data_IF_461484472574
#
_entry.id   IF_461484472574
#
_cell.length_a   1.000
_cell.length_b   1.000
_cell.length_c   1.000
_cell.angle_alpha   90.00
_cell.angle_beta   90.00
_cell.angle_gamma   90.00
#
_symmetry.space_group_name_H-M   'P 1'
#
loop_
_entity.id
_entity.type
_entity.pdbx_description
1 polymer ?
#
# COMPACT_ATOMS: atom_id res chain seq x y z
N UNK A 1 20.49 10.37 1.91
CA UNK A 1 20.04 10.65 0.22
C UNK A 1 18.86 10.93 0.42
N UNK A 2 18.19 12.10 -0.53
CA UNK A 2 16.59 12.58 -0.04
C UNK A 2 16.37 11.06 -1.73
N UNK A 3 14.95 10.53 -1.37
CA UNK A 3 14.43 9.93 -2.23
C UNK A 3 12.91 9.80 -2.59
N UNK A 4 12.47 10.62 -3.63
CA UNK A 4 11.56 10.88 -3.76
C UNK A 4 10.79 9.82 -4.77
N UNK A 5 9.42 10.19 -5.16
CA UNK A 5 8.59 9.07 -5.56
C UNK A 5 9.34 8.68 -7.29
N UNK A 6 10.11 9.81 -7.80
CA UNK A 6 10.45 9.85 -8.94
C UNK A 6 11.68 8.74 -8.97
N UNK A 7 12.95 9.08 -8.15
CA UNK A 7 13.98 8.47 -7.93
C UNK A 7 13.56 6.93 -6.93
N UNK A 8 12.76 6.92 -6.25
CA UNK A 8 12.66 5.65 -5.46
C UNK A 8 12.91 4.27 -6.06
N UNK A 9 11.74 3.95 -7.04
CA UNK A 9 12.03 2.72 -8.12
C UNK A 9 13.28 2.16 -8.54
N UNK A 10 14.16 3.67 -9.08
CA UNK A 10 15.85 3.12 -9.36
C UNK A 10 16.72 3.01 -8.22
N UNK A 11 16.17 3.47 -7.24
CA UNK A 11 16.83 3.50 -6.17
C UNK A 11 16.91 2.34 -5.03
N UNK A 12 15.18 1.66 -5.06
CA UNK A 12 14.99 0.80 -4.06
C UNK A 12 15.73 -0.76 -3.87
N UNK A 13 16.26 -1.36 -4.97
CA UNK A 13 17.42 -1.93 -4.69
C UNK A 13 18.05 -1.93 -4.37
N UNK A 14 19.26 -1.03 -4.25
CA UNK A 14 20.36 -0.33 -3.60
C UNK A 14 19.64 -0.11 -1.75
N UNK A 15 18.97 0.54 -1.78
CA UNK A 15 18.17 0.60 -0.02
C UNK A 15 18.32 -0.78 0.60
N UNK A 16 17.41 -1.24 -0.88
CA UNK A 16 17.54 -2.82 0.13
C UNK A 16 18.27 -3.64 0.44
N UNK A 17 19.57 -3.45 -0.52
CA UNK A 17 20.81 -4.22 -0.69
C UNK A 17 21.38 -3.53 0.73
N UNK A 18 21.58 -2.30 0.68
CA UNK A 18 22.22 -1.82 2.41
C UNK A 18 21.53 -2.11 3.25
N UNK A 19 20.51 -2.04 3.23
CA UNK A 19 19.85 -2.93 4.72
C UNK A 19 19.92 -4.42 4.95
N UNK A 20 20.48 -5.07 3.49
CA UNK A 20 20.71 -6.15 3.82
C UNK A 20 22.12 -6.88 4.40
N UNK A 21 22.90 -5.73 3.98
CA UNK A 21 24.33 -5.76 4.91
C UNK A 21 24.84 -5.11 5.96
N UNK A 22 23.25 -4.33 6.61
CA UNK A 22 23.85 -3.63 7.80
C UNK A 22 23.71 -4.19 8.77
N UNK A 23 24.30 -3.94 9.83
CA UNK A 23 24.04 -4.89 11.18
C UNK A 23 23.56 -3.92 12.65
N UNK A 24 22.90 -2.50 12.08
CA UNK A 24 21.86 -2.07 12.59
C UNK A 24 21.37 -0.46 11.63
N UNK A 25 20.08 -0.70 11.53
CA UNK A 25 19.17 0.47 10.60
C UNK A 25 18.54 1.31 11.96
N UNK A 26 19.12 2.73 11.93
CA UNK A 26 18.50 3.89 13.06
C UNK A 26 17.66 4.27 11.93
N UNK A 27 16.02 4.94 12.70
CA UNK A 27 15.49 6.03 11.90
C UNK A 27 14.59 6.58 12.68
N UNK A 28 14.24 7.52 12.35
CA UNK A 28 13.34 8.66 12.78
C UNK A 28 12.15 8.97 12.30
N UNK A 29 11.09 9.69 12.68
CA UNK A 29 9.71 9.71 11.72
C UNK A 29 9.49 11.42 12.12
N UNK A 30 8.94 12.01 11.13
CA UNK A 30 7.91 13.28 11.45
C UNK A 30 6.62 12.98 10.68
N UNK A 31 5.67 13.63 11.77
CA UNK A 31 4.33 13.01 11.72
C UNK A 31 3.31 14.27 11.81
N UNK A 32 2.00 13.99 11.22
CA UNK A 32 0.82 14.66 11.52
C UNK A 32 0.66 15.23 12.32
N UNK A 33 0.54 14.68 13.94
CA UNK A 33 0.68 14.57 15.00
C UNK A 33 1.00 13.66 15.98
N UNK A 34 0.37 14.03 17.14
CA UNK A 34 1.30 12.92 18.43
C UNK A 34 0.09 13.05 19.43
N UNK A 35 -0.07 11.75 20.62
CA UNK A 35 -0.97 11.83 21.53
C UNK A 35 -1.30 13.24 22.33
N UNK A 36 -2.82 13.67 22.15
CA UNK A 36 -2.72 14.80 22.91
C UNK A 36 -2.37 14.36 24.52
N UNK A 37 -2.06 15.27 25.52
CA UNK A 37 -1.92 14.60 26.98
C UNK A 37 -3.03 15.42 27.45
N UNK A 38 -4.17 14.37 27.61
CA UNK A 38 -5.11 14.81 28.19
C UNK A 38 -5.17 14.92 29.88
N UNK A 39 -4.43 14.43 30.05
CA UNK A 39 -4.89 13.73 31.91
C UNK A 39 -3.26 14.70 32.40
N UNK A 40 -3.69 15.36 32.82
CA UNK A 40 -2.55 15.88 33.76
C UNK A 40 -2.86 15.02 35.35
N UNK A 41 -1.86 14.88 35.68
CA UNK A 41 -1.61 14.39 37.52
C UNK A 41 -1.91 12.78 37.54
N UNK A 42 -2.10 11.90 36.84
CA UNK A 42 -2.54 10.33 37.20
C UNK A 42 -1.31 9.51 36.86
N UNK A 43 -0.30 9.03 37.19
CA UNK A 43 0.44 7.98 36.48
C UNK A 43 -0.33 6.82 35.58
N UNK A 44 -0.23 7.30 34.66
CA UNK A 44 -1.01 6.74 33.47
C UNK A 44 0.12 4.73 33.56
N UNK A 45 -0.77 4.35 33.38
CA UNK A 45 -0.33 2.45 33.09
C UNK A 45 0.43 2.48 31.81
N UNK A 46 1.06 1.35 31.77
CA UNK A 46 1.85 1.34 29.78
C UNK A 46 0.56 0.84 29.21
N UNK A 47 -0.11 0.53 29.19
CA UNK A 47 -1.61 -0.13 28.59
C UNK A 47 -2.28 0.93 28.31
N UNK A 48 -2.78 2.21 29.08
CA UNK A 48 -3.10 3.67 28.43
C UNK A 48 -2.04 4.37 28.02
N UNK A 49 -1.36 4.39 27.92
CA UNK A 49 0.13 4.62 27.29
C UNK A 49 0.02 4.55 25.90
N UNK A 50 -0.10 3.15 25.57
CA UNK A 50 0.05 2.23 24.38
C UNK A 50 -1.16 2.98 23.72
N UNK A 51 -2.51 2.82 24.26
CA UNK A 51 -4.02 3.26 23.51
C UNK A 51 -4.06 4.40 23.60
N UNK A 52 -3.77 5.42 24.47
CA UNK A 52 -3.16 7.03 23.74
C UNK A 52 -2.94 6.97 21.86
N UNK A 53 -1.41 6.09 22.15
CA UNK A 53 -0.36 6.54 20.87
C UNK A 53 -1.16 5.13 19.56
N UNK A 54 -1.93 4.76 20.27
CA UNK A 54 -2.55 4.04 19.19
C UNK A 54 -3.92 4.76 18.53
N UNK A 55 -4.69 5.30 19.49
CA UNK A 55 -5.69 6.26 19.23
C UNK A 55 -5.06 7.78 17.99
N UNK A 56 -3.59 8.00 18.55
CA UNK A 56 -2.93 8.74 17.74
C UNK A 56 -2.85 8.15 15.91
N UNK A 57 -1.80 7.05 16.29
CA UNK A 57 -1.47 6.49 15.08
C UNK A 57 -2.59 6.35 14.28
N UNK A 58 -3.63 6.15 14.81
CA UNK A 58 -4.73 5.82 13.61
C UNK A 58 -5.59 6.62 13.15
N UNK A 59 -5.22 8.44 13.89
CA UNK A 59 -5.60 9.41 13.38
C UNK A 59 -4.75 10.24 11.93
N UNK A 60 -3.58 10.41 12.93
CA UNK A 60 -2.11 11.37 12.20
C UNK A 60 -1.84 10.30 11.20
N UNK A 61 -0.49 10.43 10.49
CA UNK A 61 -0.04 9.97 9.55
C UNK A 61 1.74 10.02 9.45
N UNK A 62 2.34 9.58 9.17
CA UNK A 62 3.76 9.71 8.83
C UNK A 62 3.71 10.62 7.62
N UNK A 63 4.65 12.00 7.48
CA UNK A 63 4.86 12.62 6.56
C UNK A 63 6.82 12.22 5.88
N UNK A 64 7.16 11.91 7.01
CA UNK A 64 8.88 11.79 6.08
C UNK A 64 9.29 10.83 7.02
N UNK A 65 10.16 10.11 6.62
CA UNK A 65 11.28 8.76 7.53
C UNK A 65 12.22 9.17 7.30
N UNK A 66 13.50 9.23 8.22
CA UNK A 66 14.51 9.12 8.08
C UNK A 66 14.98 7.98 8.62
N UNK A 67 16.15 6.93 7.65
CA UNK A 67 16.45 6.02 7.94
C UNK A 67 18.38 6.02 7.99
N UNK A 68 19.09 5.22 8.48
CA UNK A 68 19.89 5.21 8.24
C UNK A 68 20.89 3.41 8.01
N UNK A 69 21.54 3.47 7.14
CA UNK A 69 22.08 1.71 7.02
C UNK A 69 23.27 2.06 7.71
N UNK A 70 23.37 1.46 9.25
CA UNK A 70 25.09 0.80 9.37
C UNK A 70 25.34 0.09 9.27
N UNK A 71 26.54 -0.72 8.55
CA UNK A 71 27.80 -1.14 8.27
C UNK A 71 28.60 -1.45 8.97
N UNK A 72 29.09 -2.25 9.97
CA UNK A 72 30.64 -2.05 10.77
C UNK A 72 31.55 -2.88 9.99
N UNK A 73 32.69 -2.53 9.78
CA UNK A 73 34.06 -2.80 9.23
C UNK A 73 34.60 -3.63 10.65
N UNK A 74 34.66 -4.51 11.24
CA UNK A 74 34.96 -5.54 12.32
C UNK A 74 36.83 -5.52 11.88
N UNK A 75 37.59 -5.30 11.19
CA UNK A 75 39.28 -5.70 11.16
C UNK A 75 39.74 -4.16 11.01
N UNK A 76 38.86 -2.95 10.57
CA UNK A 76 39.65 -1.41 10.82
C UNK A 76 38.49 -0.62 12.34
N UNK A 77 37.81 -1.30 12.22
CA UNK A 77 36.95 -1.09 13.66
C UNK A 77 36.00 0.26 13.31
N UNK A 78 35.89 0.46 11.69
CA UNK A 78 34.99 1.53 11.09
C UNK A 78 33.09 1.38 10.50
N UNK A 79 33.32 2.48 10.63
CA UNK A 79 31.51 2.00 10.60
C UNK A 79 31.14 2.89 8.63
N UNK A 80 30.85 1.90 8.10
CA UNK A 80 29.38 2.36 6.96
C UNK A 80 28.48 3.09 7.23
N UNK A 81 28.05 4.83 6.96
CA UNK A 81 26.86 4.87 7.45
C UNK A 81 25.94 5.22 5.56
N UNK A 82 25.29 5.05 5.41
CA UNK A 82 24.07 5.37 4.16
C UNK A 82 22.61 5.76 4.94
N UNK A 83 22.71 6.86 5.04
CA UNK A 83 21.54 7.70 5.79
C UNK A 83 20.67 7.95 4.09
N UNK A 84 19.20 7.99 4.41
CA UNK A 84 17.79 8.00 3.66
C UNK A 84 17.19 8.82 3.86
N UNK A 85 16.47 9.80 3.58
CA UNK A 85 15.17 10.83 3.33
C UNK A 85 14.17 10.25 2.73
N UNK A 86 13.06 9.88 3.22
CA UNK A 86 11.96 9.23 2.69
C UNK A 86 10.71 10.61 2.90
N UNK A 87 10.36 11.84 1.92
CA UNK A 87 8.95 11.81 2.22
C UNK A 87 8.06 11.09 2.31
N UNK A 88 6.63 10.69 2.57
CA UNK A 88 5.96 10.05 2.26
C UNK A 88 4.82 10.32 1.55
N UNK A 89 3.37 9.66 0.74
CA UNK A 89 2.58 10.07 0.10
C UNK A 89 1.36 9.45 1.02
N UNK A 90 0.59 10.46 1.94
CA UNK A 90 -0.71 9.39 2.22
C UNK A 90 -1.51 9.40 1.11
N UNK A 91 -1.50 9.80 0.11
CA UNK A 91 -2.75 9.91 -1.07
C UNK A 91 -3.02 8.50 -2.18
N UNK A 92 -3.85 8.39 -2.19
CA UNK A 92 -3.93 7.07 -2.99
C UNK A 92 -3.83 7.39 -4.46
N UNK A 93 -2.58 6.89 -5.17
CA UNK A 93 -2.43 7.28 -6.48
C UNK A 93 -3.23 6.18 -7.56
N UNK A 94 -3.45 5.33 -7.16
CA UNK A 94 -3.94 4.32 -7.38
C UNK A 94 -5.99 3.64 -7.29
N UNK A 95 -6.52 3.74 -8.37
CA UNK A 95 -7.54 3.01 -8.31
C UNK A 95 -8.06 1.88 -8.05
N UNK A 96 -7.74 1.69 -6.26
CA UNK A 96 -8.22 0.66 -5.60
C UNK A 96 -9.01 0.69 -5.05
N UNK A 97 -9.91 1.41 -5.08
CA UNK A 97 -11.31 1.50 -4.30
C UNK A 97 -11.48 1.12 -3.04
N UNK A 98 -10.12 1.88 -2.22
CA UNK A 98 -10.07 2.01 -0.97
C UNK A 98 -10.39 3.39 -0.57
N UNK A 99 -10.49 3.87 1.01
CA UNK A 99 -10.13 5.40 0.95
C UNK A 99 -9.32 5.07 2.47
N UNK A 100 -8.65 6.76 2.36
CA UNK A 100 -7.73 7.01 3.97
C UNK A 100 -8.34 8.24 3.78
N UNK A 101 -8.64 8.10 5.24
CA UNK A 101 -8.97 9.31 5.85
C UNK A 101 -8.04 9.64 7.03
N UNK A 102 -7.35 10.73 7.33
CA UNK A 102 -6.34 11.59 8.07
C UNK A 102 -6.29 12.64 8.47
N UNK A 103 -6.08 13.30 9.42
CA UNK A 103 -5.87 14.29 10.39
C UNK A 103 -4.60 14.91 10.54
N UNK A 104 -4.74 15.90 10.29
CA UNK A 104 -3.28 16.79 10.74
C UNK A 104 -3.44 17.47 11.78
N UNK A 105 -2.51 17.36 13.34
CA UNK A 105 -2.88 18.52 14.27
C UNK A 105 -2.30 19.87 14.15
N UNK A 106 -2.92 20.75 14.79
CA UNK A 106 -2.29 22.24 14.60
C UNK A 106 -0.71 22.44 14.96
N UNK A 107 -1.09 21.99 16.26
CA UNK A 107 0.49 22.47 17.07
C UNK A 107 1.80 21.57 16.61
N UNK A 108 1.37 20.27 15.98
CA UNK A 108 2.30 19.69 14.79
C UNK A 108 2.92 19.61 13.68
N UNK A 109 1.65 21.05 12.88
CA UNK A 109 1.72 21.54 11.76
C UNK A 109 2.74 23.04 12.28
N UNK A 110 2.87 23.61 13.01
CA UNK A 110 2.97 24.76 13.59
C UNK A 110 4.33 24.94 13.50
N UNK A 111 4.93 23.22 14.55
CA UNK A 111 6.62 22.91 15.13
C UNK A 111 6.76 22.72 13.84
N UNK A 112 6.45 22.02 12.58
CA UNK A 112 7.36 21.39 11.53
C UNK A 112 7.45 22.81 10.50
N UNK A 113 6.50 23.53 10.40
CA UNK A 113 6.72 24.32 9.67
C UNK A 113 7.66 25.89 10.48
N UNK A 114 8.00 25.58 11.18
CA UNK A 114 9.00 26.66 12.30
C UNK A 114 10.26 25.68 11.72
N UNK A 115 10.72 24.80 11.58
CA UNK A 115 11.88 23.90 11.68
C UNK A 115 12.09 23.85 9.53
N UNK A 116 11.48 24.63 9.10
CA UNK A 116 11.25 24.51 8.04
C UNK A 116 10.79 22.91 6.84
N UNK A 117 9.99 22.57 7.37
CA UNK A 117 9.42 21.61 6.76
C UNK A 117 8.81 21.64 5.80
N UNK A 118 8.85 20.86 4.56
CA UNK A 118 7.87 21.77 3.49
C UNK A 118 6.84 20.63 3.53
N UNK A 119 5.41 21.32 3.87
CA UNK A 119 4.31 20.57 4.14
C UNK A 119 3.46 20.23 2.20
N UNK A 120 4.40 20.94 1.71
CA UNK A 120 3.58 19.85 0.36
C UNK A 120 4.58 18.92 -0.21
N UNK A 121 5.74 18.59 -0.06
CA UNK A 121 6.44 17.45 -0.80
C UNK A 121 5.72 16.01 -0.22
N UNK A 122 5.66 16.14 0.80
CA UNK A 122 4.22 14.63 1.29
C UNK A 122 3.87 13.90 -0.33
N UNK A 123 2.64 15.00 -0.19
CA UNK A 123 1.39 14.93 -1.29
C UNK A 123 2.64 15.26 -2.61
N UNK A 124 3.19 15.94 -3.15
CA UNK A 124 3.69 16.12 -4.44
C UNK A 124 4.64 15.27 -4.74
N UNK A 125 5.63 14.88 -3.94
CA UNK A 125 6.82 14.08 -4.60
C UNK A 125 7.09 13.45 -3.06
N UNK A 126 6.03 12.85 -2.57
CA UNK A 126 5.91 11.82 -1.24
C UNK A 126 6.34 10.45 -1.97
N UNK A 127 7.15 9.18 -2.29
CA UNK A 127 7.20 7.83 -2.58
C UNK A 127 5.32 7.49 -1.60
N UNK A 128 4.62 7.14 -2.92
CA UNK A 128 3.34 6.19 -1.80
C UNK A 128 3.90 5.10 -1.14
N UNK A 129 2.70 4.39 -0.30
CA UNK A 129 2.64 3.87 0.50
C UNK A 129 1.32 2.90 0.47
N UNK A 130 1.43 1.71 0.52
CA UNK A 130 0.41 0.86 1.01
C UNK A 130 0.37 -0.13 2.24
N UNK A 131 -0.54 -0.19 3.34
CA UNK A 131 -0.52 -1.11 4.26
C UNK A 131 -0.73 -2.69 3.90
N UNK A 132 -0.33 -4.11 4.67
CA UNK A 132 -0.11 -5.24 4.15
C UNK A 132 -2.01 -5.05 4.45
N UNK A 133 -2.88 -4.95 5.54
CA UNK A 133 -4.18 -4.95 5.60
C UNK A 133 -4.99 -4.29 3.89
N UNK A 134 -4.33 -2.46 3.70
CA UNK A 134 -4.89 -2.09 2.80
C UNK A 134 -4.95 -2.74 1.22
N UNK A 135 -3.48 -3.36 0.91
CA UNK A 135 -3.48 -4.39 0.01
C UNK A 135 -4.27 -5.28 -0.01
N UNK A 136 -4.73 -5.76 1.17
CA UNK A 136 -5.45 -7.02 0.82
C UNK A 136 -7.00 -6.60 1.12
N UNK A 137 -7.48 -5.54 1.41
CA UNK A 137 -8.57 -5.08 1.18
C UNK A 137 -8.66 -4.68 -0.24
N UNK A 138 -7.86 -3.93 -0.93
CA UNK A 138 -8.11 -3.57 -2.30
C UNK A 138 -8.07 -4.94 -3.28
N UNK A 139 -7.54 -5.65 -2.80
CA UNK A 139 -7.51 -7.45 -3.63
C UNK A 139 -9.22 -7.80 -3.64
N UNK A 140 -9.21 -7.90 -1.93
CA UNK A 140 -10.80 -8.64 -1.78
C UNK A 140 -12.47 -7.91 -2.85
N UNK A 141 -11.87 -6.45 -2.18
CA UNK A 141 -12.96 -5.71 -3.24
C UNK A 141 -12.61 -5.96 -4.79
N UNK A 142 -11.61 -5.76 -5.22
CA UNK A 142 -11.48 -6.60 -7.24
C UNK A 142 -12.08 -7.78 -7.26
N UNK A 143 -11.69 -8.40 -6.43
CA UNK A 143 -11.90 -10.05 -6.94
C UNK A 143 -13.83 -9.51 -6.47
N UNK A 144 -13.72 -9.40 -5.56
CA UNK A 144 -15.71 -9.65 -5.55
C UNK A 144 -16.23 -9.06 -6.53
N UNK A 145 -15.74 -7.81 -6.76
CA UNK A 145 -15.96 -6.75 -8.14
C UNK A 145 -16.30 -7.98 -9.33
N UNK A 146 -15.17 -8.73 -9.53
CA UNK A 146 -15.31 -9.30 -10.81
C UNK A 146 -16.16 -11.01 -10.40
N UNK A 147 -16.69 -11.25 -9.65
CA UNK A 147 -17.28 -12.16 -9.26
C UNK A 147 -18.39 -11.71 -9.28
N UNK A 148 -19.12 -11.83 -11.14
CA UNK A 148 -20.15 -11.73 -10.82
C UNK A 148 -21.23 -12.19 -10.52
N UNK A 149 -21.25 -13.38 -9.69
CA UNK A 149 -21.79 -14.56 -8.76
C UNK A 149 -22.62 -13.88 -7.81
N UNK A 150 -22.09 -12.84 -7.16
CA UNK A 150 -22.25 -12.47 -5.89
C UNK A 150 -23.34 -10.92 -6.13
N UNK A 151 -23.22 -10.60 -7.63
CA UNK A 151 -24.42 -9.81 -8.02
C UNK A 151 -25.97 -10.27 -7.05
N UNK A 152 -26.81 -9.71 -6.26
CA UNK A 152 -28.03 -9.89 -6.25
C UNK A 152 -28.70 -9.89 -7.59
N UNK A 153 -29.61 -10.79 -7.24
CA UNK A 153 -30.69 -10.92 -8.19
C UNK A 153 -31.58 -9.45 -8.23
N UNK A 154 -31.92 -9.06 -8.97
CA UNK A 154 -33.19 -8.21 -8.79
C UNK A 154 -34.68 -8.71 -9.45
N UNK A 155 -35.33 -8.84 -8.11
CA UNK A 155 -36.67 -9.42 -7.85
C UNK A 155 -37.62 -8.65 -8.82
N UNK A 156 -37.80 -9.09 -9.57
CA UNK A 156 -38.96 -8.11 -10.51
C UNK A 156 -40.30 -8.51 -9.87
N UNK A 157 -41.48 -7.45 -9.63
CA UNK A 157 -42.98 -7.70 -9.01
C UNK A 157 -43.66 -8.20 -9.92
N UNK A 158 -44.74 -8.54 -10.07
CA UNK A 158 -45.56 -9.03 -10.77
C UNK A 158 -46.54 -7.69 -11.66
N UNK A 159 -46.56 -6.34 -11.08
CA UNK A 159 -46.73 -5.43 -11.52
C UNK A 159 -45.82 -4.95 -12.05
N UNK A 160 -44.41 -5.22 -12.20
CA UNK A 160 -43.88 -4.19 -13.15
C UNK A 160 -43.68 -4.57 -14.58
N UNK A 161 -45.01 -4.68 -15.03
CA UNK A 161 -45.15 -4.92 -16.60
C UNK A 161 -44.17 -4.31 -17.67
N UNK A 162 -43.45 -3.25 -17.50
CA UNK A 162 -42.77 -2.42 -18.53
C UNK A 162 -41.44 -3.26 -18.54
N UNK A 163 -40.88 -3.65 -16.78
CA UNK A 163 -39.17 -3.76 -16.86
C UNK A 163 -39.85 -6.01 -17.20
N UNK A 164 -40.86 -6.61 -17.09
CA UNK A 164 -41.15 -8.14 -17.54
C UNK A 164 -41.11 -7.84 -18.98
N UNK A 165 -41.88 -7.11 -19.70
CA UNK A 165 -41.73 -7.10 -21.31
C UNK A 165 -40.11 -6.85 -22.00
N UNK A 166 -39.47 -5.86 -21.34
CA UNK A 166 -38.03 -5.67 -21.94
C UNK A 166 -37.35 -6.73 -21.32
N UNK A 167 -37.36 -7.71 -20.57
CA UNK A 167 -36.59 -9.08 -20.26
C UNK A 167 -37.43 -9.90 -21.49
N UNK A 168 -38.60 -9.87 -21.85
CA UNK A 168 -38.98 -10.37 -22.81
C UNK A 168 -38.97 -10.43 -23.92
N UNK A 169 -38.11 -9.18 -24.71
CA UNK A 169 -38.26 -8.51 -25.92
C UNK A 169 -36.45 -8.87 -26.16
N UNK A 170 -35.65 -8.31 -24.64
CA UNK A 170 -34.31 -9.34 -24.57
C UNK A 170 -34.36 -10.42 -24.89
N UNK A 171 -34.64 -11.33 -24.68
CA UNK A 171 -35.23 -12.87 -24.65
C UNK A 171 -35.06 -12.94 -26.12
N UNK A 172 -36.40 -13.08 -26.69
CA UNK A 172 -36.86 -12.46 -27.79
C UNK A 172 -35.26 -12.61 -28.98
N UNK A 173 -34.87 -10.99 -28.72
CA UNK A 173 -33.65 -10.36 -29.73
C UNK A 173 -32.20 -11.60 -29.36
N UNK A 174 -32.07 -12.60 -28.24
CA UNK A 174 -31.30 -13.26 -28.24
C UNK A 174 -31.50 -15.09 -28.71
N UNK A 175 -32.59 -15.25 -28.77
CA UNK A 175 -33.21 -16.41 -29.24
C UNK A 175 -33.18 -16.21 -30.87
N UNK A 176 -33.34 -14.92 -31.34
CA UNK A 176 -33.56 -14.59 -32.82
C UNK A 176 -31.67 -14.56 -33.24
N UNK A 177 -30.81 -13.99 -33.10
CA UNK A 177 -29.49 -13.74 -33.09
C UNK A 177 -28.68 -15.19 -33.32
N UNK A 178 -29.20 -16.28 -31.88
CA UNK A 178 -28.32 -17.36 -31.56
C UNK A 178 -29.20 -17.91 -33.18
N UNK A 179 -30.10 -18.02 -33.59
CA UNK A 179 -30.93 -18.89 -34.87
C UNK A 179 -30.01 -18.30 -36.37
N UNK A 180 -29.83 -17.21 -36.38
CA UNK A 180 -29.81 -16.13 -37.29
C UNK A 180 -28.85 -15.79 -37.76
N UNK A 181 -27.06 -15.58 -36.60
CA UNK A 181 -26.02 -14.75 -36.89
C UNK A 181 -26.30 -13.53 -36.93
N UNK A 182 -27.25 -12.77 -37.09
CA UNK A 182 -27.82 -11.39 -37.50
C UNK A 182 -27.64 -10.63 -35.79
N UNK A 183 -27.58 -9.50 -36.00
CA UNK A 183 -26.51 -8.46 -37.04
C UNK A 183 -25.44 -8.72 -37.11
N UNK A 184 -24.39 -9.37 -36.30
CA UNK A 184 -23.21 -9.58 -36.57
C UNK A 184 -22.88 -11.00 -35.92
N UNK A 185 -22.25 -12.25 -36.59
CA UNK A 185 -21.91 -13.51 -36.68
C UNK A 185 -21.49 -13.52 -34.71
N UNK A 186 -20.91 -12.56 -33.90
CA UNK A 186 -19.83 -12.78 -33.08
C UNK A 186 -20.28 -12.16 -31.66
N UNK A 187 -21.23 -11.10 -32.02
CA UNK A 187 -21.83 -10.67 -31.32
C UNK A 187 -23.32 -10.06 -30.95
N UNK A 188 -24.49 -9.66 -30.28
CA UNK A 188 -25.33 -8.90 -30.06
C UNK A 188 -25.04 -7.57 -29.28
N UNK A 189 -25.56 -6.62 -29.64
CA UNK A 189 -25.60 -5.22 -28.80
C UNK A 189 -27.40 -5.34 -28.77
N UNK A 190 -26.81 -4.95 -26.98
CA UNK A 190 -28.75 -4.41 -26.56
C UNK A 190 -28.16 -3.03 -26.15
N UNK A 191 -29.20 -2.22 -26.56
CA UNK A 191 -28.61 -0.67 -27.03
C UNK A 191 -29.83 0.03 -26.10
N UNK A 192 -31.38 -0.20 -26.74
CA UNK A 192 -32.70 0.20 -26.06
C UNK A 192 -33.61 -0.71 -25.52
N UNK A 193 -34.54 -0.62 -24.80
CA UNK A 193 -35.76 -1.21 -24.54
C UNK A 193 -36.19 -2.03 -25.08
N UNK A 194 -36.07 -1.78 -26.34
CA UNK A 194 -37.06 -3.02 -27.58
C UNK A 194 -35.96 -3.01 -28.67
N UNK A 195 -34.55 -4.31 -28.19
CA UNK A 195 -34.11 -4.65 -29.14
C UNK A 195 -34.91 -5.42 -30.40
N UNK A 196 -36.01 -5.68 -30.20
CA UNK A 196 -36.61 -5.67 -31.39
C UNK A 196 -37.09 -5.21 -32.24
N UNK A 197 -37.11 -3.93 -32.46
CA UNK A 197 -37.37 -3.09 -33.71
C UNK A 197 -36.38 -2.12 -33.83
N UNK A 198 -36.56 -1.00 -34.19
CA UNK A 198 -34.93 -0.43 -35.69
C UNK A 198 -34.32 0.12 -33.90
N UNK A 199 -33.22 -0.02 -34.30
CA UNK A 199 -31.93 0.50 -33.75
C UNK A 199 -32.27 1.69 -33.36
N UNK A 200 -32.33 2.52 -32.01
CA UNK A 200 -32.37 4.16 -32.41
C UNK A 200 -30.84 4.47 -33.33
N UNK A 201 -30.89 5.73 -33.20
CA UNK A 201 -29.80 6.14 -33.80
C UNK A 201 -28.31 6.50 -32.31
N UNK A 202 -28.95 6.97 -31.29
CA UNK A 202 -28.29 6.87 -30.26
C UNK A 202 -28.67 5.87 -28.97
N UNK A 203 -28.02 5.23 -28.42
CA UNK A 203 -28.35 4.31 -27.28
C UNK A 203 -28.97 5.13 -25.87
N UNK A 204 -30.11 4.32 -25.54
CA UNK A 204 -31.04 4.96 -23.92
C UNK A 204 -30.79 4.01 -23.24
N UNK A 205 -29.87 3.23 -22.95
CA UNK A 205 -30.10 1.60 -21.91
C UNK A 205 -29.31 2.63 -20.32
N UNK A 206 -30.43 2.84 -19.77
CA UNK A 206 -30.04 2.63 -18.57
C UNK A 206 -29.77 1.82 -17.85
N UNK A 207 -29.29 2.13 -16.59
CA UNK A 207 -28.68 1.49 -15.53
C UNK A 207 -29.29 -0.11 -14.91
N UNK A 208 -30.37 0.74 -14.84
CA UNK A 208 -31.69 -0.74 -14.12
C UNK A 208 -32.11 -1.76 -15.52
N UNK A 209 -31.65 -1.27 -16.54
CA UNK A 209 -31.89 -2.26 -17.91
C UNK A 209 -30.98 -3.35 -17.94
N UNK A 210 -29.50 -2.11 -18.02
CA UNK A 210 -28.55 -3.15 -18.64
C UNK A 210 -28.15 -4.14 -17.07
N UNK A 211 -28.61 -3.82 -15.90
CA UNK A 211 -28.47 -4.83 -14.91
C UNK A 211 -29.33 -6.24 -15.10
N UNK A 212 -30.74 -5.53 -15.59
CA UNK A 212 -32.00 -6.46 -16.34
C UNK A 212 -31.47 -7.67 -17.39
N UNK A 213 -30.61 -6.88 -18.20
CA UNK A 213 -30.14 -7.87 -19.60
C UNK A 213 -28.78 -8.40 -18.54
N UNK A 214 -27.90 -8.04 -18.01
CA UNK A 214 -26.70 -8.98 -17.47
C UNK A 214 -27.60 -10.20 -16.62
N UNK A 215 -28.67 -10.12 -15.70
CA UNK A 215 -29.02 -11.13 -15.32
C UNK A 215 -29.46 -12.05 -15.53
N UNK A 216 -30.81 -11.61 -17.05
CA UNK A 216 -31.21 -12.62 -17.87
C UNK A 216 -30.10 -13.59 -18.37
N UNK A 217 -29.34 -12.69 -18.94
CA UNK A 217 -28.15 -13.68 -20.10
C UNK A 217 -27.35 -15.01 -18.56
N UNK A 218 -27.23 -14.40 -17.76
CA UNK A 218 -26.51 -14.99 -16.40
C UNK A 218 -27.60 -16.33 -16.05
N UNK A 219 -28.69 -15.47 -16.09
CA UNK A 219 -29.58 -16.75 -15.25
C UNK A 219 -30.05 -18.15 -16.44
N UNK A 220 -30.43 -17.76 -17.81
CA UNK A 220 -31.22 -18.18 -18.76
C UNK A 220 -29.95 -18.94 -19.69
N UNK A 221 -28.95 -18.35 -20.21
CA UNK A 221 -28.08 -18.39 -21.46
C UNK A 221 -26.15 -18.56 -20.45
N UNK A 222 -26.32 -19.83 -20.15
CA UNK A 222 -24.81 -20.34 -19.72
C UNK A 222 -23.95 -20.43 -20.70
N UNK A 223 -24.11 -20.66 -21.55
CA UNK A 223 -23.10 -20.60 -23.18
C UNK A 223 -22.89 -19.29 -23.64
N UNK A 224 -23.21 -18.02 -22.87
CA UNK A 224 -23.50 -16.68 -23.34
C UNK A 224 -22.83 -16.07 -22.20
N UNK A 225 -21.99 -14.71 -22.76
CA UNK A 225 -21.24 -13.95 -21.83
C UNK A 225 -22.04 -12.44 -22.19
N UNK A 226 -22.34 -11.52 -20.88
CA UNK A 226 -22.90 -10.34 -21.08
C UNK A 226 -21.70 -9.71 -20.49
N UNK A 227 -21.00 -8.34 -21.71
CA UNK A 227 -20.16 -7.77 -21.25
C UNK A 227 -20.44 -6.05 -21.53
N UNK A 228 -20.22 -5.24 -20.22
CA UNK A 228 -20.68 -4.29 -20.24
C UNK A 228 -19.87 -2.94 -21.06
N UNK A 229 -20.54 -2.60 -21.92
CA UNK A 229 -20.22 -1.26 -22.57
C UNK A 229 -21.06 0.52 -22.11
N UNK A 230 -20.41 1.06 -22.80
CA UNK A 230 -20.87 2.44 -22.29
C UNK A 230 -22.26 2.61 -22.62
N UNK A 231 -22.42 2.40 -23.67
CA UNK A 231 -23.96 2.35 -24.19
C UNK A 231 -25.00 1.16 -24.50
N UNK A 232 -23.75 0.21 -24.66
CA UNK A 232 -24.70 -1.14 -24.32
C UNK A 232 -24.69 -2.25 -23.58
N UNK A 233 -25.19 -3.00 -23.75
CA UNK A 233 -24.71 -4.67 -23.11
C UNK A 233 -24.72 -5.31 -24.21
N UNK A 234 -23.37 -5.84 -24.19
CA UNK A 234 -22.76 -6.93 -25.25
C UNK A 234 -22.84 -8.44 -25.14
N UNK A 235 -23.69 -8.91 -25.56
CA UNK A 235 -23.73 -10.55 -26.01
C UNK A 235 -22.33 -11.15 -26.44
N UNK A 236 -22.24 -11.90 -26.10
CA UNK A 236 -21.07 -13.02 -27.00
C UNK A 236 -21.21 -14.29 -26.60
N UNK A 237 -20.45 -15.02 -27.32
CA UNK A 237 -20.56 -16.54 -26.77
C UNK A 237 -19.80 -16.97 -25.78
N UNK A 238 -19.81 -17.58 -24.69
CA UNK A 238 -18.81 -17.45 -24.10
C UNK A 238 -17.66 -18.87 -24.34
N UNK A 239 -16.78 -18.43 -24.06
CA UNK A 239 -15.16 -19.34 -24.76
C UNK A 239 -14.08 -19.24 -23.30
N UNK A 240 -14.08 -20.50 -22.79
CA UNK A 240 -13.81 -20.58 -21.19
C UNK A 240 -12.26 -20.07 -21.29
N UNK A 241 -11.28 -20.15 -22.45
CA UNK A 241 -9.31 -19.84 -22.55
C UNK A 241 -9.78 -18.54 -22.81
N UNK A 242 -10.79 -18.09 -23.45
CA UNK A 242 -11.14 -16.27 -23.54
C UNK A 242 -11.18 -15.49 -22.15
N UNK A 243 -12.04 -15.90 -21.43
CA UNK A 243 -12.92 -15.97 -20.05
C UNK A 243 -11.50 -15.43 -18.60
N UNK A 244 -10.77 -17.04 -19.17
CA UNK A 244 -9.64 -17.20 -18.09
C UNK A 244 -8.25 -16.13 -18.77
N UNK A 245 -8.22 -15.88 -19.71
CA UNK A 245 -6.74 -15.04 -20.14
C UNK A 245 -7.20 -13.67 -19.80
N UNK A 246 -8.38 -13.32 -20.07
CA UNK A 246 -9.24 -11.92 -19.48
C UNK A 246 -8.81 -12.29 -17.78
N UNK A 247 -9.38 -13.01 -17.49
CA UNK A 247 -9.34 -12.89 -15.86
C UNK A 247 -7.26 -12.91 -15.18
N UNK A 248 -6.72 -13.38 -15.76
CA UNK A 248 -5.65 -13.93 -15.41
C UNK A 248 -4.84 -12.12 -15.75
N UNK A 249 -5.30 -11.55 -17.05
CA UNK A 249 -4.98 -10.17 -17.41
C UNK A 249 -5.54 -9.05 -16.39
N UNK A 250 -6.48 -9.24 -15.73
CA UNK A 250 -7.10 -8.35 -14.90
C UNK A 250 -6.64 -8.57 -13.43
N UNK A 251 -6.08 -9.66 -13.10
CA UNK A 251 -5.34 -10.35 -11.76
C UNK A 251 -3.58 -9.71 -12.04
N UNK A 252 -3.31 -9.96 -13.13
CA UNK A 252 -1.96 -8.97 -13.43
C UNK A 252 -1.71 -7.80 -13.13
N UNK A 253 -2.81 -7.34 -13.92
CA UNK A 253 -2.94 -5.56 -13.60
C UNK A 253 -3.09 -4.88 -12.78
N UNK A 254 -3.90 -5.51 -11.80
CA UNK A 254 -4.30 -5.36 -10.05
C UNK A 254 -3.15 -5.28 -9.47
N UNK A 255 -2.54 -6.37 -9.65
CA UNK A 255 -1.27 -6.67 -8.92
C UNK A 255 -0.09 -5.53 -9.05
N UNK A 256 0.11 -5.39 -10.39
CA UNK A 256 0.52 -4.20 -10.73
C UNK A 256 -0.01 -2.83 -10.15
N UNK A 257 -0.44 -2.37 -10.31
CA UNK A 257 -1.18 -1.20 -9.25
C UNK A 257 -0.98 -1.60 -7.84
N UNK A 258 -1.21 -2.11 -7.03
CA UNK A 258 -0.96 -2.70 -5.77
C UNK A 258 0.17 -2.89 -5.30
N UNK A 259 1.29 -2.99 -6.05
CA UNK A 259 2.55 -3.07 -6.51
C UNK A 259 3.38 -1.43 -6.21
N UNK A 260 2.78 -0.83 -7.53
CA UNK A 260 2.73 0.76 -7.75
C UNK A 260 2.84 1.42 -6.08
N UNK A 261 1.67 0.95 -5.67
CA UNK A 261 1.02 1.73 -4.39
C UNK A 261 1.87 1.63 -3.40
N UNK A 262 2.33 0.41 -3.45
CA UNK A 262 2.75 -0.29 -2.01
C UNK A 262 4.20 0.16 -1.93
N UNK A 263 5.06 0.44 -2.84
CA UNK A 263 5.43 2.13 -3.00
C UNK A 263 7.37 1.64 -1.22
N UNK A 264 6.56 2.45 -0.76
CA UNK A 264 7.77 2.51 0.43
C UNK A 264 7.39 1.30 1.56
N UNK A 265 6.43 0.82 1.37
CA UNK A 265 6.30 -0.30 2.56
C UNK A 265 7.07 -1.54 2.26
N UNK A 266 8.04 -1.69 0.63
CA UNK A 266 8.82 -2.49 0.23
C UNK A 266 9.99 -2.48 1.24
N UNK A 267 10.21 -0.95 1.41
CA UNK A 267 11.61 -1.19 2.35
C UNK A 267 11.88 -1.56 3.48
N UNK A 268 10.37 -1.37 4.26
CA UNK A 268 9.77 -1.63 5.54
C UNK A 268 9.44 -3.40 5.48
N UNK A 269 9.25 -3.97 4.52
CA UNK A 269 9.15 -5.69 4.45
C UNK A 269 10.31 -5.92 4.03
N UNK A 270 11.54 -5.19 3.20
CA UNK A 270 13.08 -5.61 3.73
C UNK A 270 13.49 -5.39 5.35
N UNK A 271 13.19 -4.94 6.36
CA UNK A 271 13.35 -4.63 7.35
C UNK A 271 12.79 -5.81 7.91
N UNK A 272 11.28 -5.89 7.99
CA UNK A 272 10.64 -7.23 8.26
C UNK A 272 11.20 -8.83 8.40
N UNK A 273 12.56 -8.82 7.05
CA UNK A 273 13.36 -10.17 6.73
C UNK A 273 12.92 -10.39 5.55
N UNK A 274 11.87 -9.90 4.80
CA UNK A 274 12.47 -10.20 3.27
C UNK A 274 11.14 -10.51 2.33
N UNK A 275 10.18 -10.76 2.59
CA UNK A 275 9.19 -11.33 1.94
C UNK A 275 8.93 -10.73 0.78
N UNK A 276 9.88 -10.05 -0.01
CA UNK A 276 9.78 -8.97 -1.40
C UNK A 276 9.44 -9.52 -2.69
N UNK A 277 8.01 -9.63 -2.57
CA UNK A 277 7.23 -9.78 -3.92
C UNK A 277 7.44 -8.53 -5.10
N UNK A 278 8.33 -7.96 -5.02
CA UNK A 278 8.81 -7.19 -6.17
C UNK A 278 9.00 -7.77 -7.45
N UNK A 279 8.16 -7.39 -8.65
CA UNK A 279 8.82 -7.48 -10.20
C UNK A 279 10.06 -6.77 -10.15
N UNK A 280 11.21 -7.43 -10.59
CA UNK A 280 12.48 -6.82 -10.72
C UNK A 280 12.60 -5.74 -11.91
N UNK A 281 11.51 -5.67 -12.67
CA UNK A 281 11.17 -4.85 -13.68
C UNK A 281 11.55 -3.89 -13.36
N UNK A 282 10.57 -3.80 -12.18
CA UNK A 282 10.54 -2.30 -11.34
C UNK A 282 11.38 -1.63 -11.27
N UNK A 283 12.53 -2.17 -10.75
CA UNK A 283 14.33 -1.53 -10.21
C UNK A 283 14.74 -0.88 -11.63
N UNK A 284 14.28 -1.34 -12.67
CA UNK A 284 14.93 -0.72 -14.43
C UNK A 284 14.21 1.00 -14.66
N UNK A 285 14.65 1.59 -13.69
CA UNK A 285 14.14 3.03 -13.77
C UNK A 285 15.26 4.02 -13.75
N UNK A 286 14.94 5.29 -14.65
CA UNK A 286 15.47 6.36 -14.32
C UNK A 286 15.52 7.12 -13.08
N UNK A 287 16.55 7.68 -12.07
CA UNK A 287 16.60 8.11 -10.66
C UNK A 287 16.04 9.66 -11.13
N UNK A 288 16.32 10.22 -12.31
CA UNK A 288 16.39 11.70 -12.34
C UNK A 288 14.19 11.81 -13.05
N UNK A 289 14.57 11.07 -14.07
CA UNK A 289 12.82 11.07 -14.79
C UNK A 289 11.53 9.77 -14.33
N UNK A 290 12.21 8.98 -13.29
CA UNK A 290 11.60 8.07 -13.56
C UNK A 290 11.07 6.94 -14.97
N UNK A 291 11.73 7.15 -16.09
CA UNK A 291 11.45 6.68 -17.34
C UNK A 291 12.03 5.27 -17.02
N UNK A 292 11.53 4.13 -17.71
CA UNK A 292 12.22 2.76 -18.11
C UNK A 292 13.26 2.85 -18.44
N UNK A 293 14.67 2.52 -18.29
CA UNK A 293 15.70 2.77 -18.74
C UNK A 293 16.49 1.06 -18.84
N UNK A 294 17.20 0.83 -20.01
CA UNK A 294 17.76 -0.37 -20.34
C UNK A 294 18.50 -0.69 -18.85
N UNK A 295 18.41 -2.29 -18.57
CA UNK A 295 19.53 -2.76 -17.80
C UNK A 295 19.78 -4.25 -17.66
N UNK A 296 20.99 -4.50 -17.31
CA UNK A 296 21.41 -5.80 -17.52
C UNK A 296 20.22 -6.66 -16.31
N UNK A 297 19.00 -7.25 -16.61
CA UNK A 297 18.34 -7.66 -15.94
C UNK A 297 18.75 -9.30 -15.21
N UNK A 298 19.66 -9.77 -15.58
CA UNK A 298 19.97 -11.03 -15.07
C UNK A 298 20.77 -10.76 -13.57
N UNK A 299 21.68 -9.70 -13.78
CA UNK A 299 22.19 -8.57 -12.83
C UNK A 299 21.59 -8.00 -11.57
N UNK A 300 20.27 -7.32 -12.16
CA UNK A 300 19.45 -7.05 -10.83
C UNK A 300 18.67 -8.13 -10.33
N UNK A 301 18.40 -8.94 -11.12
CA UNK A 301 17.73 -10.61 -10.64
C UNK A 301 18.67 -11.20 -9.69
N UNK A 302 19.94 -11.26 -9.89
CA UNK A 302 20.93 -11.92 -8.93
C UNK A 302 21.22 -10.86 -7.78
N UNK A 303 21.48 -9.47 -7.84
CA UNK A 303 21.64 -8.64 -6.83
C UNK A 303 20.10 -8.66 -5.43
N UNK A 304 19.28 -8.62 -6.42
CA UNK A 304 17.86 -8.73 -5.86
C UNK A 304 17.96 -10.25 -4.79
N UNK A 305 18.12 -10.66 -5.48
CA UNK A 305 17.73 -12.52 -4.77
C UNK A 305 19.34 -12.62 -3.64
N UNK A 306 20.13 -12.12 -3.77
CA UNK A 306 21.50 -11.90 -2.74
C UNK A 306 20.82 -11.33 -1.62
N UNK A 307 20.20 -9.95 -1.65
CA UNK A 307 19.95 -9.38 -1.10
C UNK A 307 18.65 -10.02 -0.17
N UNK A 308 17.68 -10.46 -0.96
CA UNK A 308 16.94 -11.14 -0.22
C UNK A 308 17.15 -12.34 0.66
N UNK A 309 17.66 -13.03 0.24
CA UNK A 309 18.64 -13.86 0.67
C UNK A 309 19.19 -13.62 2.38
N UNK A 310 20.04 -13.14 1.94
CA UNK A 310 20.68 -12.23 3.43
C UNK A 310 19.38 -11.71 4.29
N UNK A 311 18.56 -10.90 4.12
CA UNK A 311 17.43 -10.31 4.74
C UNK A 311 16.74 -11.72 5.78
N UNK A 312 16.38 -12.92 4.83
CA UNK A 312 15.66 -14.06 5.50
C UNK A 312 16.81 -14.45 6.36
N UNK A 313 17.90 -14.56 6.24
CA UNK A 313 19.12 -15.11 7.49
C UNK A 313 19.00 -13.99 8.14
N UNK A 314 19.10 -12.89 8.06
CA UNK A 314 19.52 -12.04 9.38
C UNK A 314 18.82 -10.83 8.71
N UNK A 315 18.20 -10.38 9.90
CA UNK A 315 17.68 -9.20 9.81
C UNK A 315 18.47 -8.12 10.91
N UNK A 316 18.62 -6.79 10.46
CA UNK A 316 19.12 -6.01 11.15
C UNK A 316 18.72 -5.40 12.70
N UNK A 317 19.54 -4.59 13.06
CA UNK A 317 18.81 -4.18 14.26
C UNK A 317 18.19 -3.16 14.38
N UNK A 318 16.95 -2.98 15.17
CA UNK A 318 16.15 -1.69 14.72
C UNK A 318 16.39 -0.76 15.89
N UNK A 319 16.90 0.56 15.20
CA UNK A 319 17.72 1.80 16.75
C UNK A 319 16.55 2.92 16.13
N UNK A 320 16.32 3.39 17.58
CA UNK A 320 15.89 4.72 17.67
C UNK A 320 16.04 5.33 18.64
N UNK A 321 15.36 6.54 18.68
CA UNK A 321 15.63 7.42 20.33
C UNK A 321 13.77 8.04 20.93
N UNK A 322 13.74 7.07 21.67
CA UNK A 322 12.01 7.22 22.30
C UNK A 322 11.27 6.96 21.57
N UNK A 323 11.91 5.73 20.45
CA UNK A 323 11.09 5.11 19.71
C UNK A 323 9.29 4.28 19.74
N UNK A 324 8.89 4.44 20.89
CA UNK A 324 7.75 3.81 21.21
C UNK A 324 7.02 4.09 20.58
N UNK A 325 6.24 5.46 20.27
CA UNK A 325 5.23 6.49 19.17
C UNK A 325 6.07 5.84 17.61
N UNK A 326 6.98 5.62 17.40
CA UNK A 326 7.82 5.71 16.25
C UNK A 326 7.39 4.20 14.95
N UNK A 327 7.48 3.14 16.15
CA UNK A 327 7.38 1.59 15.95
C UNK A 327 5.65 1.99 15.89
N UNK A 328 4.93 2.42 16.85
CA UNK A 328 3.33 2.14 16.72
C UNK A 328 2.91 2.50 15.50
N UNK A 329 2.95 4.14 15.16
CA UNK A 329 3.28 4.82 13.49
C UNK A 329 4.01 3.52 12.47
N UNK A 330 4.78 3.25 12.21
CA UNK A 330 5.46 2.45 11.24
C UNK A 330 4.19 1.28 11.39
N UNK A 331 4.14 0.84 12.60
CA UNK A 331 3.14 -0.87 12.50
C UNK A 331 1.68 -0.31 11.78
N UNK A 332 0.96 0.84 12.30
CA UNK A 332 -0.40 1.00 11.57
C UNK A 332 -0.08 1.85 10.28
N UNK A 333 0.94 2.36 9.69
CA UNK A 333 1.31 2.85 8.30
C UNK A 333 1.33 1.95 7.31
N UNK A 334 2.22 0.78 7.69
CA UNK A 334 2.60 -0.12 6.73
C UNK A 334 2.04 -1.80 6.62
N UNK A 335 1.90 -2.05 7.98
CA UNK A 335 1.65 -3.43 8.61
C UNK A 335 0.16 -3.29 8.13
N UNK A 336 -1.00 -2.83 9.43
CA UNK A 336 -2.01 -2.96 9.38
C UNK A 336 -2.69 -2.24 10.73
N UNK A 337 -4.16 -2.55 10.92
CA UNK A 337 -4.65 -2.24 12.66
C UNK A 337 -3.73 -2.86 13.48
N UNK A 338 -3.61 -2.12 14.68
CA UNK A 338 -3.07 -2.24 15.49
C UNK A 338 -4.01 -2.57 16.30
N UNK A 339 -3.48 -3.79 17.72
CA UNK A 339 -3.49 -4.73 18.11
C UNK A 339 -4.62 -4.25 19.10
N UNK A 340 -5.62 -4.49 20.00
CA UNK A 340 -6.22 -4.26 20.92
C UNK A 340 -5.44 -3.63 22.20
N UNK A 341 -4.49 -4.96 22.58
CA UNK A 341 -3.67 -4.57 23.93
C UNK A 341 -2.12 -4.72 23.12
N UNK A 342 -1.74 -3.85 24.33
CA UNK A 342 0.13 -3.67 24.06
C UNK A 342 1.00 -5.44 24.12
N UNK A 343 0.34 -6.14 25.20
CA UNK A 343 0.93 -7.08 25.23
C UNK A 343 1.00 -8.33 23.35
N UNK A 344 -0.31 -7.95 23.03
CA UNK A 344 -0.23 -8.35 21.14
C UNK A 344 0.21 -7.56 20.51
N UNK A 345 0.39 -6.53 20.80
CA UNK A 345 1.36 -5.53 20.18
C UNK A 345 2.59 -5.32 20.42
N UNK A 346 3.61 -6.12 21.03
CA UNK A 346 4.94 -6.30 21.93
C UNK A 346 4.70 -7.84 20.90
N UNK A 347 3.81 -8.86 20.98
CA UNK A 347 4.33 -10.17 20.27
C UNK A 347 4.36 -9.91 18.65
N UNK A 348 3.23 -9.14 18.09
CA UNK A 348 3.45 -8.69 16.83
C UNK A 348 4.84 -7.73 16.21
N UNK A 349 5.41 -7.36 17.15
CA UNK A 349 6.65 -5.98 16.62
C UNK A 349 7.52 -6.90 16.90
N UNK A 350 8.18 -7.80 17.61
CA UNK A 350 8.99 -8.47 17.75
C UNK A 350 8.82 -9.87 17.04
N UNK A 351 7.84 -10.21 16.42
CA UNK A 351 7.51 -11.08 15.09
C UNK A 351 8.20 -10.63 13.61
N UNK A 352 8.08 -9.04 13.87
CA UNK A 352 8.53 -8.28 12.36
C UNK A 352 10.22 -7.86 12.49
N UNK A 353 10.34 -7.38 13.75
CA UNK A 353 11.74 -6.76 14.17
C UNK A 353 12.13 -7.52 15.03
N UNK A 354 13.01 -8.27 15.51
CA UNK A 354 13.39 -9.05 16.33
C UNK A 354 14.05 -8.55 17.37
N UNK A 355 15.02 -7.77 16.95
CA UNK A 355 15.64 -6.79 17.94
C UNK A 355 15.70 -5.48 17.82
N UNK A 356 15.49 -4.60 19.01
CA UNK A 356 15.15 -3.38 18.58
C UNK A 356 15.72 -2.89 20.19
N UNK A 357 16.34 -1.43 19.63
CA UNK A 357 17.25 -0.88 20.69
C UNK A 357 16.91 0.50 21.29
N UNK A 358 16.15 0.66 21.82
CA UNK A 358 15.83 2.62 22.16
C UNK A 358 17.29 2.91 22.84
N UNK A 359 17.53 4.21 22.17
CA UNK A 359 19.20 5.19 22.73
C UNK A 359 19.04 5.70 23.62
N UNK A 360 17.10 6.29 23.96
CA UNK A 360 16.91 6.62 25.03
C UNK A 360 16.98 6.16 26.54
N UNK A 361 16.52 4.34 26.20
CA UNK A 361 16.53 3.68 26.88
C UNK A 361 17.66 3.08 27.53
N UNK A 362 18.77 3.10 26.68
CA UNK A 362 19.84 2.57 26.77
C UNK A 362 20.59 3.63 27.59
N UNK A 363 20.52 5.23 27.65
CA UNK A 363 21.02 6.04 28.21
C UNK A 363 20.71 6.48 29.29
N UNK A 364 19.37 5.89 30.15
CA UNK A 364 18.80 6.33 31.14
C UNK A 364 18.82 4.85 31.79
N UNK A 365 18.75 3.77 31.66
CA UNK A 365 18.77 2.34 31.95
C UNK A 365 19.65 2.40 33.03
N UNK A 366 19.33 1.94 34.26
CA UNK A 366 20.18 2.09 35.66
C UNK A 366 20.39 3.11 36.34
N UNK A 367 20.12 4.64 35.59
CA UNK A 367 20.22 6.20 36.19
C UNK A 367 19.42 6.28 37.73
N UNK A 368 19.86 5.12 38.39
CA UNK A 368 18.77 5.67 39.64
C UNK A 368 17.51 6.16 39.94
N UNK A 369 17.28 7.10 40.72
CA UNK A 369 16.15 8.24 41.41
C UNK A 369 16.42 9.54 40.51
N UNK A 370 17.88 9.85 39.91
CA UNK A 370 18.07 10.85 39.26
C UNK A 370 17.94 10.23 37.83
N UNK A 371 16.91 11.01 37.31
CA UNK A 371 16.68 11.11 35.77
C UNK A 371 17.59 11.97 34.92
N UNK A 372 18.55 11.50 34.36
CA UNK A 372 19.55 12.45 33.37
C UNK A 372 18.46 12.91 32.12
N UNK A 373 19.15 14.15 32.01
CA UNK A 373 18.34 14.92 30.89
C UNK A 373 19.02 14.17 29.33
N UNK A 374 18.10 13.63 28.82
CA UNK A 374 18.11 12.24 27.98
C UNK A 374 17.91 12.90 26.50
N UNK A 375 17.31 13.72 26.39
CA UNK A 375 16.83 14.45 24.92
C UNK A 375 18.15 13.93 23.78
N UNK A 376 17.69 13.77 22.65
CA UNK A 376 18.36 13.04 21.74
C UNK A 376 20.19 14.48 21.74
N UNK A 377 19.65 15.39 21.27
CA UNK A 377 20.68 16.66 21.65
C UNK A 377 21.64 16.32 22.78
N UNK A 378 21.26 16.19 24.17
CA UNK A 378 22.04 16.17 25.41
C UNK A 378 22.74 15.19 25.25
N UNK A 379 22.46 13.94 24.81
CA UNK A 379 23.09 12.67 24.35
C UNK A 379 24.32 12.63 23.43
N UNK A 380 23.96 13.44 22.65
CA UNK A 380 24.52 13.89 21.60
C UNK A 380 26.08 14.75 22.01
N UNK A 381 25.31 15.64 22.86
CA UNK A 381 26.73 16.63 23.30
C UNK A 381 27.37 16.12 24.09
N UNK A 382 26.50 15.20 25.04
CA UNK A 382 27.71 14.54 26.01
C UNK A 382 28.57 13.29 25.45
N UNK A 383 28.26 12.60 23.86
CA UNK A 383 29.26 11.38 24.10
C UNK A 383 30.04 12.49 23.08
N UNK A 384 29.68 13.62 22.29
CA UNK A 384 30.62 14.15 20.99
C UNK A 384 32.08 14.36 21.85
N UNK A 385 32.64 14.43 22.77
CA UNK A 385 33.78 14.39 23.55
C UNK A 385 34.57 13.24 24.06
N UNK A 386 34.00 11.59 23.04
CA UNK A 386 34.53 10.53 23.19
C UNK A 386 35.08 10.21 21.81
N UNK A 387 36.41 9.42 21.91
CA UNK A 387 36.86 8.81 20.75
C UNK A 387 35.75 8.28 19.85
N UNK A 388 35.56 8.90 18.77
CA UNK A 388 34.75 8.51 17.48
C UNK A 388 35.39 6.86 16.75
N UNK A 389 34.81 6.16 16.62
CA UNK A 389 35.00 4.70 15.35
C UNK A 389 35.05 6.01 14.02
N UNK A 390 35.78 5.67 13.01
CA UNK A 390 36.02 5.94 11.55
C UNK A 390 35.00 5.55 11.33
N UNK A 391 34.17 7.02 10.89
CA UNK A 391 32.78 6.89 10.25
C UNK A 391 32.54 7.39 8.65
N UNK A 392 33.07 6.52 7.71
CA UNK A 392 32.33 7.12 6.57
C UNK A 392 31.04 7.02 6.06
N UNK A 393 30.60 7.73 5.38
CA UNK A 393 29.44 8.41 4.58
C UNK A 393 29.11 7.93 2.60
N UNK A 394 28.04 7.28 2.74
CA UNK A 394 28.35 6.87 1.40
C UNK A 394 26.62 6.98 0.72
#
# INVERSE_FOLDING_TARGET
MEVDKTAFWGRALEVIEAISTSHFVAFDLELTGIPTKERSGTKMTLEERYLDVKAAAERYQILQIGLTCAEQDLDTGSYIVRPYNFNLNPLLEERLDIERIWSIQSGAAEFLLSHGFQMNLPMTKGVPYLSRDEARKAKELAYARWDKSRIADVQLRADEVQSLEFVRKVRIAIDKWRETGKPDVSFLNIVCTDPTGEQPLYPELGNFEKRLVHQLVRAEYPDLVSVPKPQAVQIVTHNEERETSILRSKKRALRRQIERQTGFRWIIEALCGGELKIDVESFARDVHTGAVRSADMLDLKARFSRAQTALKNRRPVLVGHNMFTDIIYLYRTFIGPLPPTLEEFREVIHQNFPSVVDTKYMATHNCGDINPKSSLDQIHNKLRAQEMPVIAKE
#
